data_IF_845350293950
#
_entry.id   IF_845350293950
#
_cell.length_a   1.000
_cell.length_b   1.000
_cell.length_c   1.000
_cell.angle_alpha   90.00
_cell.angle_beta   90.00
_cell.angle_gamma   90.00
#
_symmetry.space_group_name_H-M   'P 1'
#
loop_
_entity.id
_entity.type
_entity.pdbx_description
1 polymer ?
#
# COMPACT_ATOMS: atom_id res chain seq x y z
N UNK A 1 -14.98 33.50 42.44
CA UNK A 1 -14.30 34.21 41.57
C UNK A 1 -13.30 33.38 41.04
N UNK A 2 -12.01 33.59 41.82
CA UNK A 2 -10.88 32.96 41.87
C UNK A 2 -10.50 31.30 40.93
N UNK A 3 -11.19 30.83 41.64
CA UNK A 3 -11.82 29.05 41.43
C UNK A 3 -12.13 28.91 39.60
N UNK A 4 -13.42 29.98 39.71
CA UNK A 4 -13.33 29.89 38.16
C UNK A 4 -12.75 30.44 37.11
N UNK A 5 -11.75 31.41 37.04
CA UNK A 5 -10.93 31.73 36.26
C UNK A 5 -9.68 30.71 36.05
N UNK A 6 -9.51 29.88 37.54
CA UNK A 6 -8.33 28.77 37.29
C UNK A 6 -9.12 27.46 36.07
N UNK A 7 -10.19 27.42 36.73
CA UNK A 7 -10.74 26.26 35.52
C UNK A 7 -11.07 27.04 34.17
N UNK A 8 -11.34 28.01 34.00
CA UNK A 8 -11.11 28.78 32.43
C UNK A 8 -10.12 28.91 31.77
N UNK A 9 -8.89 28.82 32.43
CA UNK A 9 -7.26 28.80 32.47
C UNK A 9 -6.63 27.64 31.60
N UNK A 10 -7.43 26.50 32.89
CA UNK A 10 -6.98 25.17 32.33
C UNK A 10 -7.81 24.59 31.12
N UNK A 11 -9.03 24.68 30.73
CA UNK A 11 -10.03 24.80 29.78
C UNK A 11 -9.49 25.31 28.64
N UNK A 12 -9.01 26.39 28.52
CA UNK A 12 -8.57 27.18 27.58
C UNK A 12 -6.67 26.44 26.59
N UNK A 13 -6.15 25.83 27.50
CA UNK A 13 -4.77 25.29 27.53
C UNK A 13 -4.66 23.93 27.24
N UNK A 14 -6.26 23.02 27.55
CA UNK A 14 -6.48 21.75 26.73
C UNK A 14 -6.75 22.07 25.34
N UNK A 15 -7.49 22.91 24.98
CA UNK A 15 -8.26 23.17 23.32
C UNK A 15 -6.83 23.35 22.17
N UNK A 16 -5.92 23.75 22.45
CA UNK A 16 -4.70 24.07 21.88
C UNK A 16 -3.89 22.85 21.17
N UNK A 17 -3.90 21.48 22.13
CA UNK A 17 -3.38 20.60 21.72
C UNK A 17 -4.17 19.28 21.08
N UNK A 18 -4.99 19.23 20.78
CA UNK A 18 -5.63 18.50 19.97
C UNK A 18 -5.46 18.48 18.51
N UNK A 19 -4.16 18.37 17.66
CA UNK A 19 -4.39 17.92 16.56
C UNK A 19 -3.59 16.79 16.35
N UNK A 20 -4.26 15.56 16.40
CA UNK A 20 -4.14 14.01 17.29
C UNK A 20 -3.75 13.32 15.23
N UNK A 21 -4.15 14.08 14.39
CA UNK A 21 -4.64 13.46 13.14
C UNK A 21 -3.59 14.33 12.06
N UNK A 22 -2.49 14.55 11.85
CA UNK A 22 -2.04 15.22 10.28
C UNK A 22 -2.79 14.33 9.51
N UNK A 23 -3.76 15.67 8.65
CA UNK A 23 -4.15 15.08 6.97
C UNK A 23 -3.53 15.18 6.06
N UNK A 24 -2.87 13.90 5.78
CA UNK A 24 -2.23 12.73 4.76
C UNK A 24 -3.11 12.10 4.16
N UNK A 25 -3.40 12.58 2.16
CA UNK A 25 -4.02 11.63 2.09
C UNK A 25 -2.78 10.94 1.07
N UNK A 26 -2.97 9.56 1.06
CA UNK A 26 -1.82 8.34 0.36
C UNK A 26 -2.70 8.09 -0.85
N UNK A 27 -1.76 8.22 -1.98
CA UNK A 27 -2.17 6.99 -3.00
C UNK A 27 -2.12 6.06 -3.48
N UNK A 28 -2.19 5.09 -3.49
CA UNK A 28 -2.14 3.63 -4.15
C UNK A 28 -2.60 3.69 -6.25
N UNK A 29 -2.05 3.33 -6.85
CA UNK A 29 -1.31 3.13 -7.91
C UNK A 29 -1.54 1.48 -8.46
N UNK A 30 -2.54 0.63 -9.40
CA UNK A 30 -1.88 -0.30 -9.33
C UNK A 30 -2.32 -0.55 -11.22
N UNK A 31 -2.06 -1.35 -11.63
CA UNK A 31 -1.32 -1.53 -13.09
C UNK A 31 -1.82 -3.17 -13.33
N UNK A 32 -2.90 -3.66 -13.53
CA UNK A 32 -3.00 -4.89 -14.79
C UNK A 32 -3.44 -5.17 -15.50
N UNK A 33 -2.20 -6.24 -16.35
CA UNK A 33 -2.25 -6.49 -17.45
C UNK A 33 -2.29 -8.32 -18.07
N UNK A 34 -3.20 -8.44 -18.32
CA UNK A 34 -3.43 -9.98 -18.82
C UNK A 34 -3.72 -9.82 -20.12
N UNK A 35 -2.91 -11.29 -20.66
CA UNK A 35 -2.90 -11.87 -22.25
C UNK A 35 -3.14 -13.30 -22.10
N UNK A 36 -3.93 -13.62 -23.22
CA UNK A 36 -4.25 -14.47 -23.45
C UNK A 36 -3.83 -15.10 -24.72
N UNK A 37 -2.80 -15.98 -24.76
CA UNK A 37 -2.00 -16.82 -25.89
C UNK A 37 -2.75 -17.55 -26.26
N UNK A 38 -4.26 -18.17 -26.09
CA UNK A 38 -5.05 -19.13 -26.50
C UNK A 38 -5.76 -19.34 -25.68
N UNK A 39 -6.76 -20.03 -25.66
CA UNK A 39 -8.14 -21.00 -25.20
C UNK A 39 -7.72 -21.52 -23.81
N UNK A 40 -6.42 -22.02 -23.58
CA UNK A 40 -5.95 -22.79 -22.22
C UNK A 40 -4.90 -22.16 -21.99
N UNK A 41 -4.23 -21.13 -22.42
CA UNK A 41 -3.00 -20.46 -21.65
C UNK A 41 -2.97 -18.82 -21.53
N UNK A 42 -3.15 -18.11 -20.07
CA UNK A 42 -2.88 -17.32 -20.42
C UNK A 42 -1.63 -16.97 -19.38
N UNK A 43 -1.62 -15.69 -19.39
CA UNK A 43 -0.52 -14.79 -18.71
C UNK A 43 -1.12 -13.65 -18.23
N UNK A 44 -0.28 -13.51 -17.14
CA UNK A 44 -0.64 -11.83 -16.36
C UNK A 44 0.51 -11.21 -15.42
N UNK A 45 0.06 -9.68 -15.08
CA UNK A 45 1.26 -9.54 -14.43
C UNK A 45 0.39 -8.22 -14.01
N UNK A 46 0.58 -7.95 -12.70
CA UNK A 46 -0.06 -6.65 -11.78
C UNK A 46 1.20 -6.04 -10.99
N UNK A 47 1.26 -4.21 -11.29
CA UNK A 47 2.23 -3.68 -10.72
C UNK A 47 1.46 -2.85 -9.95
N UNK A 48 2.12 -2.63 -8.26
CA UNK A 48 1.33 -1.83 -7.59
C UNK A 48 2.43 -0.49 -7.12
N UNK A 49 2.45 0.85 -6.79
CA UNK A 49 2.80 1.19 -6.07
C UNK A 49 1.84 2.10 -4.82
N UNK A 50 2.66 2.64 -3.93
CA UNK A 50 1.90 3.00 -2.86
C UNK A 50 3.05 4.23 -1.97
N UNK A 51 1.93 5.11 -1.51
CA UNK A 51 2.45 6.59 -1.52
C UNK A 51 1.77 7.10 -0.11
N UNK A 52 2.37 7.82 1.30
CA UNK A 52 1.76 7.95 2.59
C UNK A 52 1.55 9.53 2.47
N UNK A 53 1.89 10.45 1.54
CA UNK A 53 1.28 11.26 0.77
C UNK A 53 0.82 11.37 -0.61
N UNK A 54 0.18 12.19 -1.11
CA UNK A 54 -0.33 12.72 -2.73
C UNK A 54 0.90 12.41 -2.78
N UNK A 55 1.05 11.33 -4.22
CA UNK A 55 1.92 11.18 -4.72
C UNK A 55 3.64 11.62 -4.51
N UNK A 56 3.57 11.60 -2.60
CA UNK A 56 4.70 11.52 -2.33
C UNK A 56 4.94 10.81 -1.27
N UNK A 57 6.02 10.54 -0.81
CA UNK A 57 6.13 9.52 0.47
C UNK A 57 5.93 8.17 -0.17
N UNK A 58 6.46 8.05 -0.97
CA UNK A 58 6.35 6.57 -1.86
C UNK A 58 7.27 5.61 -0.84
N UNK A 59 6.39 4.44 0.04
CA UNK A 59 7.27 3.76 0.92
C UNK A 59 6.65 2.27 0.44
N UNK A 60 6.61 1.95 -0.91
CA UNK A 60 6.30 0.11 -1.14
C UNK A 60 5.77 0.75 -2.94
N UNK A 61 6.64 -0.65 -3.47
CA UNK A 61 5.56 -1.04 -4.27
C UNK A 61 5.69 -2.68 -4.27
N UNK A 62 5.12 -3.31 -5.62
CA UNK A 62 5.02 -4.83 -5.39
C UNK A 62 4.86 -4.86 -7.17
N UNK A 63 5.53 -6.14 -7.49
CA UNK A 63 5.40 -6.49 -9.18
C UNK A 63 4.98 -7.61 -8.62
N UNK A 64 3.89 -8.42 -9.45
CA UNK A 64 3.17 -9.97 -9.14
C UNK A 64 3.56 -10.33 -10.46
N UNK A 65 3.62 -11.36 -10.99
CA UNK A 65 3.12 -11.62 -12.49
C UNK A 65 3.15 -13.39 -12.26
N UNK A 66 2.29 -14.11 -13.89
CA UNK A 66 1.77 -15.59 -13.18
C UNK A 66 1.46 -16.22 -14.43
N UNK A 67 1.38 -17.36 -14.94
CA UNK A 67 0.59 -18.36 -16.02
C UNK A 67 -0.54 -18.91 -15.43
N UNK A 68 -1.72 -18.48 -15.98
CA UNK A 68 -2.57 -20.00 -15.90
C UNK A 68 -2.80 -21.32 -17.42
N UNK A 69 -3.34 -21.38 -16.61
CA UNK A 69 -3.78 -23.00 -17.51
C UNK A 69 -5.26 -23.20 -17.31
N UNK A 70 -6.06 -23.31 -17.85
CA UNK A 70 -7.23 -23.65 -18.11
C UNK A 70 -7.45 -25.10 -18.58
N UNK A 71 -7.82 -26.61 -16.83
CA UNK A 71 -7.41 -27.42 -17.11
C UNK A 71 -8.98 -27.65 -17.90
N UNK A 72 -9.73 -27.02 -17.29
CA UNK A 72 -11.63 -27.00 -17.69
C UNK A 72 -12.44 -26.24 -18.00
N UNK A 73 -12.98 -26.11 -18.30
CA UNK A 73 -14.45 -24.85 -18.13
C UNK A 73 -14.57 -24.12 -17.15
N UNK A 74 -14.09 -25.21 -16.19
CA UNK A 74 -14.32 -24.28 -14.32
C UNK A 74 -13.02 -24.31 -13.80
N UNK A 75 -12.22 -25.15 -14.35
CA UNK A 75 -10.73 -25.00 -13.34
C UNK A 75 -9.74 -24.42 -13.78
N UNK A 76 -9.21 -23.29 -13.18
CA UNK A 76 -8.16 -22.54 -13.99
C UNK A 76 -6.55 -22.97 -12.85
N UNK A 77 -6.05 -23.44 -13.20
CA UNK A 77 -4.68 -23.52 -12.53
C UNK A 77 -3.69 -22.45 -12.74
N UNK A 78 -3.02 -21.68 -11.82
CA UNK A 78 -2.11 -20.63 -11.49
C UNK A 78 -1.06 -20.34 -10.88
N UNK A 79 0.42 -20.58 -11.40
CA UNK A 79 1.19 -20.18 -10.82
C UNK A 79 1.70 -18.99 -11.11
N UNK A 80 2.09 -18.65 -10.14
CA UNK A 80 2.56 -17.05 -9.52
C UNK A 80 3.83 -16.61 -9.20
N UNK A 81 4.27 -15.08 -9.35
CA UNK A 81 5.10 -15.06 -8.14
C UNK A 81 5.36 -13.75 -8.48
N UNK A 82 6.13 -13.13 -7.29
CA UNK A 82 5.87 -11.46 -7.17
C UNK A 82 7.05 -11.17 -5.87
N UNK A 83 7.60 -9.73 -5.75
CA UNK A 83 8.35 -9.48 -5.51
C UNK A 83 7.86 -7.88 -4.69
N UNK A 84 8.05 -7.97 -3.27
CA UNK A 84 7.54 -7.02 -2.32
C UNK A 84 8.17 -6.44 -1.64
N UNK A 85 8.14 -4.77 -1.93
CA UNK A 85 8.98 -4.07 -1.24
C UNK A 85 8.67 -2.90 -0.60
N UNK A 86 9.22 -2.87 0.68
CA UNK A 86 8.99 -1.87 2.03
C UNK A 86 10.02 -0.95 2.40
N UNK A 87 10.13 0.14 1.77
CA UNK A 87 10.67 1.40 2.13
C UNK A 87 10.36 1.49 4.02
N UNK A 88 11.41 2.71 4.58
CA UNK A 88 11.30 3.33 5.47
C UNK A 88 9.92 4.95 5.16
N UNK A 89 9.35 5.00 6.20
CA UNK A 89 8.73 5.83 5.86
C UNK A 89 9.66 7.26 5.80
N UNK A 90 8.82 8.82 5.54
CA UNK A 90 9.75 9.91 5.98
C UNK A 90 10.14 10.29 4.55
N UNK A 91 9.85 9.68 3.32
CA UNK A 91 10.17 10.07 1.96
C UNK A 91 10.12 9.29 1.00
N UNK A 92 10.47 9.59 -0.15
CA UNK A 92 10.28 8.44 -1.01
C UNK A 92 11.86 7.30 -1.52
N UNK A 93 11.18 6.52 -1.22
CA UNK A 93 11.90 5.00 -1.15
C UNK A 93 12.76 5.48 -0.23
N UNK A 94 12.95 5.50 0.99
CA UNK A 94 13.78 5.52 1.98
C UNK A 94 14.36 4.49 2.44
N UNK A 95 15.79 4.24 2.33
CA UNK A 95 16.45 3.23 2.93
C UNK A 95 17.35 3.13 4.68
N UNK A 96 17.27 2.23 5.43
CA UNK A 96 16.72 0.78 4.89
C UNK A 96 15.51 0.55 4.53
N UNK A 97 14.92 -0.45 3.70
CA UNK A 97 14.02 -1.28 3.53
C UNK A 97 13.54 -1.84 4.58
N UNK A 98 12.02 -1.57 5.20
CA UNK A 98 11.20 -2.01 6.38
C UNK A 98 11.11 -3.79 5.77
N UNK A 99 11.20 -4.15 4.27
CA UNK A 99 10.93 -5.04 3.97
C UNK A 99 11.31 -5.74 2.94
N UNK A 100 12.06 -6.89 2.40
CA UNK A 100 12.10 -7.37 0.75
C UNK A 100 11.72 -8.89 1.06
N UNK A 101 10.89 -8.82 0.51
CA UNK A 101 9.94 -10.35 0.42
C UNK A 101 9.39 -11.24 -0.94
N UNK A 102 10.04 -11.86 -1.83
CA UNK A 102 10.03 -12.36 -2.70
C UNK A 102 8.87 -13.90 -2.76
N UNK A 103 7.68 -13.70 -3.00
CA UNK A 103 6.75 -15.18 -2.92
C UNK A 103 6.67 -16.07 -3.95
N UNK A 104 6.35 -16.83 -4.09
CA UNK A 104 5.88 -18.14 -4.74
C UNK A 104 4.50 -18.44 -4.80
N UNK A 105 3.23 -18.68 -5.45
CA UNK A 105 2.35 -19.41 -5.31
C UNK A 105 2.15 -20.30 -6.46
N UNK A 106 1.37 -21.46 -5.85
CA UNK A 106 0.85 -22.66 -7.09
C UNK A 106 -0.57 -22.61 -7.19
#
# INVERSE_FOLDING_TARGET
MRTLYLILLTFYLLINNSQAQAFDLGTWSILNVKYNLNEKWSVWGEGQIRSLKFFTNFHYYEYKGGINYKFSKNVVLTIGTGSYQTYREGGDFVLPKNNDEFRIWP
#
